data_IF_827452329866
#
_entry.id   IF_827452329866
#
_cell.length_a   1.000
_cell.length_b   1.000
_cell.length_c   1.000
_cell.angle_alpha   90.00
_cell.angle_beta   90.00
_cell.angle_gamma   90.00
#
_symmetry.space_group_name_H-M   'P 1'
#
loop_
_entity.id
_entity.type
_entity.pdbx_description
1 polymer ?
#
# COMPACT_ATOMS: atom_id res chain seq x y z
N UNK A 1 3.23 -4.13 4.46
CA UNK A 1 1.61 -3.90 4.61
C UNK A 1 1.15 -5.24 4.66
N UNK A 2 0.47 -5.62 5.32
CA UNK A 2 0.16 -6.87 5.62
C UNK A 2 -1.62 -6.77 5.64
N UNK A 3 -1.99 -7.36 4.37
CA UNK A 3 -4.02 -7.42 3.84
C UNK A 3 -3.95 -8.63 4.13
N UNK A 4 -4.82 -9.04 4.70
CA UNK A 4 -5.94 -10.51 4.36
C UNK A 4 -7.30 -9.90 4.69
N UNK A 5 -7.66 -10.00 3.39
CA UNK A 5 -9.51 -9.61 3.32
C UNK A 5 -9.94 -10.62 2.95
N UNK A 6 -11.01 -11.18 3.02
CA UNK A 6 -12.00 -11.65 2.63
C UNK A 6 -11.78 -13.48 3.00
N UNK A 7 -10.93 -13.67 3.88
CA UNK A 7 -9.95 -14.92 4.90
C UNK A 7 -11.49 -15.45 5.15
N UNK A 8 -11.58 -16.84 5.17
CA UNK A 8 -12.43 -17.66 5.46
C UNK A 8 -12.49 -17.88 6.83
N UNK A 9 -11.62 -17.68 7.47
CA UNK A 9 -11.16 -17.86 9.20
C UNK A 9 -12.02 -16.95 9.24
N UNK A 10 -12.19 -15.62 9.22
CA UNK A 10 -13.19 -14.19 9.70
C UNK A 10 -12.07 -13.38 10.33
N UNK A 11 -10.93 -13.99 10.46
CA UNK A 11 -9.50 -12.95 10.99
C UNK A 11 -9.39 -11.94 10.10
N UNK A 12 -9.92 -10.86 9.44
CA UNK A 12 -9.77 -10.16 8.20
C UNK A 12 -8.70 -9.01 9.21
N UNK A 13 -7.81 -8.74 8.71
CA UNK A 13 -6.57 -7.32 8.96
C UNK A 13 -6.30 -6.51 7.29
N UNK A 14 -5.69 -5.62 7.87
CA UNK A 14 -4.86 -4.80 6.77
C UNK A 14 -4.59 -3.54 7.88
N UNK A 15 -3.41 -3.72 7.43
CA UNK A 15 -2.28 -3.06 8.31
C UNK A 15 -1.43 -2.23 7.57
N UNK A 16 -0.53 -1.85 7.68
CA UNK A 16 0.47 -0.96 7.27
C UNK A 16 1.93 -0.58 8.49
N UNK A 17 2.76 -0.35 8.08
CA UNK A 17 3.86 0.12 8.90
C UNK A 17 4.99 -0.07 8.05
N UNK A 18 5.93 1.31 8.10
CA UNK A 18 6.96 1.70 7.38
C UNK A 18 7.76 2.70 8.40
N UNK A 19 8.59 1.43 8.55
CA UNK A 19 10.11 2.16 9.10
C UNK A 19 11.28 3.15 8.44
N UNK A 20 11.49 4.09 8.90
CA UNK A 20 12.55 4.47 8.35
C UNK A 20 13.44 5.23 9.16
N UNK A 21 14.52 5.68 9.35
CA UNK A 21 16.02 5.60 9.94
C UNK A 21 15.52 6.60 11.50
N UNK A 22 14.49 7.73 11.44
CA UNK A 22 14.23 8.24 13.05
C UNK A 22 13.03 8.23 13.08
N UNK A 23 12.29 6.99 12.68
CA UNK A 23 10.74 7.22 13.33
C UNK A 23 10.07 5.86 12.44
N UNK A 24 9.08 5.67 12.57
CA UNK A 24 8.34 4.83 11.98
C UNK A 24 6.58 5.48 11.85
N UNK A 25 5.77 4.64 10.97
CA UNK A 25 4.21 4.64 11.05
C UNK A 25 3.90 3.64 10.51
N UNK A 26 2.60 3.59 11.27
CA UNK A 26 1.80 2.64 11.21
C UNK A 26 0.01 3.04 10.98
N UNK A 27 -0.77 1.76 10.56
CA UNK A 27 -2.04 2.22 10.48
C UNK A 27 -2.49 1.19 9.88
N UNK A 28 -3.98 1.57 9.92
CA UNK A 28 -4.83 0.73 8.83
C UNK A 28 -5.91 1.04 7.98
N UNK A 29 -5.80 0.40 6.76
CA UNK A 29 -6.53 0.14 5.80
C UNK A 29 -8.24 -0.09 6.38
N UNK A 30 -9.22 1.26 6.48
CA UNK A 30 -10.41 0.89 7.09
C UNK A 30 -10.99 0.65 5.55
N UNK A 31 -11.54 0.67 5.29
CA UNK A 31 -12.51 0.48 4.02
C UNK A 31 -12.35 -1.26 3.71
N UNK A 32 -11.39 -2.24 4.19
CA UNK A 32 -10.97 -3.62 4.00
C UNK A 32 -11.28 -4.09 5.55
N UNK A 33 -11.88 -3.38 6.74
CA UNK A 33 -12.71 -3.80 7.69
C UNK A 33 -14.08 -3.88 8.00
N UNK A 34 -14.68 -3.02 6.98
CA UNK A 34 -15.86 -3.06 7.09
C UNK A 34 -16.69 -3.15 5.38
N UNK A 35 -15.79 -3.84 4.43
CA UNK A 35 -16.08 -4.17 3.21
C UNK A 35 -17.78 -4.09 2.60
N UNK A 36 -18.65 -3.08 2.02
CA UNK A 36 -18.03 -2.34 0.95
C UNK A 36 -18.02 -0.88 2.19
N UNK A 37 -18.64 -0.93 2.78
CA UNK A 37 -19.05 0.66 4.19
C UNK A 37 -17.75 1.14 4.55
N UNK A 38 -16.61 0.50 5.27
CA UNK A 38 -15.64 0.99 5.39
C UNK A 38 -15.82 1.76 6.55
N UNK A 39 -14.41 1.80 7.14
CA UNK A 39 -14.25 2.54 8.45
C UNK A 39 -13.06 3.48 7.83
N UNK A 40 -13.02 4.64 9.13
CA UNK A 40 -12.03 5.56 8.88
C UNK A 40 -10.56 4.97 9.17
N UNK A 41 -9.85 5.31 8.12
CA UNK A 41 -7.91 4.66 7.69
C UNK A 41 -7.41 5.43 9.28
N UNK A 42 -6.36 4.89 10.10
CA UNK A 42 -5.37 4.94 11.04
C UNK A 42 -4.27 5.71 10.40
N UNK A 43 -3.56 6.38 11.11
CA UNK A 43 -1.99 6.62 11.11
C UNK A 43 -1.82 7.17 12.55
N UNK A 44 -0.43 6.59 12.70
CA UNK A 44 -0.08 6.69 13.86
C UNK A 44 1.59 6.87 13.54
N UNK A 45 2.03 8.39 13.94
CA UNK A 45 3.59 8.30 14.09
C UNK A 45 4.54 8.19 15.29
N UNK A 46 5.48 7.76 14.67
CA UNK A 46 6.74 7.85 16.23
C UNK A 46 7.66 8.49 15.41
N UNK A 47 8.43 9.10 16.38
CA UNK A 47 9.47 10.08 15.29
C UNK A 47 10.37 10.31 16.73
N UNK A 48 11.66 10.04 16.63
CA UNK A 48 13.31 10.80 16.91
C UNK A 48 13.10 12.13 16.74
N UNK A 49 12.81 13.03 15.35
CA UNK A 49 13.00 14.50 15.19
C UNK A 49 11.57 15.50 15.35
N UNK A 50 10.08 14.73 15.75
CA UNK A 50 9.14 15.02 16.17
C UNK A 50 9.25 15.05 17.55
N UNK A 51 8.43 15.52 18.25
CA UNK A 51 7.82 15.16 19.58
C UNK A 51 7.06 14.50 19.66
N UNK A 52 6.70 13.19 19.54
CA UNK A 52 5.66 12.71 20.01
C UNK A 52 6.45 11.43 20.94
N UNK A 53 5.03 11.37 21.92
CA UNK A 53 5.59 10.47 23.44
C UNK A 53 4.81 9.14 22.84
N UNK A 54 5.64 8.39 22.17
CA UNK A 54 5.35 7.24 21.75
C UNK A 54 4.96 6.76 20.40
N UNK A 55 3.52 6.25 20.34
CA UNK A 55 2.59 6.14 19.04
C UNK A 55 1.76 7.54 18.97
N UNK A 56 2.09 8.14 18.40
CA UNK A 56 1.29 9.46 18.27
C UNK A 56 -0.10 9.55 17.19
N UNK A 57 -1.30 9.34 17.62
CA UNK A 57 -2.31 9.46 16.48
C UNK A 57 -2.51 10.38 15.48
N UNK A 58 -2.44 10.51 14.54
CA UNK A 58 -2.74 11.28 13.07
C UNK A 58 -3.87 11.61 12.69
N UNK A 59 -4.35 12.32 13.08
CA UNK A 59 -6.46 12.36 12.69
C UNK A 59 -6.43 12.15 11.36
N UNK A 60 -6.78 11.26 10.93
CA UNK A 60 -7.23 11.00 9.23
C UNK A 60 -8.61 10.84 9.37
N UNK A 61 -8.90 12.05 8.22
CA UNK A 61 -10.14 12.21 8.62
C UNK A 61 -11.27 11.44 7.16
N UNK A 62 -10.66 11.07 6.28
CA UNK A 62 -10.62 10.30 4.97
C UNK A 62 -10.61 9.09 4.92
N UNK A 63 -10.85 8.84 3.86
CA UNK A 63 -10.68 7.14 3.23
C UNK A 63 -9.37 7.30 1.95
N UNK A 64 -8.33 6.24 2.15
CA UNK A 64 -7.63 6.12 0.65
C UNK A 64 -8.59 6.01 -0.51
N UNK A 65 -9.69 5.50 -0.18
CA UNK A 65 -10.67 5.10 -1.15
C UNK A 65 -11.70 6.29 -1.45
N UNK A 66 -12.14 6.96 -2.44
CA UNK A 66 -11.53 6.41 -3.91
C UNK A 66 -10.36 7.27 -4.57
N UNK A 67 -9.82 7.58 -3.40
CA UNK A 67 -8.35 8.90 -4.32
C UNK A 67 -7.58 8.36 -4.51
N UNK A 68 -7.17 7.04 -3.89
CA UNK A 68 -6.04 6.10 -4.65
C UNK A 68 -6.37 6.02 -6.06
N UNK A 69 -7.65 5.76 -6.33
CA UNK A 69 -7.77 5.70 -8.37
C UNK A 69 -7.78 6.90 -8.90
N UNK A 70 -8.12 7.99 -8.44
CA UNK A 70 -8.27 9.37 -8.96
C UNK A 70 -6.72 9.67 -9.88
N UNK A 71 -5.46 9.13 -9.21
CA UNK A 71 -4.44 9.61 -9.69
C UNK A 71 -4.21 8.73 -10.87
N UNK A 72 -4.56 7.40 -10.93
CA UNK A 72 -3.78 6.49 -11.84
C UNK A 72 -5.48 7.01 -12.68
N UNK A 73 -6.34 6.89 -13.05
CA UNK A 73 -7.05 7.08 -13.84
C UNK A 73 -6.73 8.35 -14.54
N UNK A 74 -6.51 9.50 -13.95
CA UNK A 74 -6.47 10.67 -14.76
C UNK A 74 -5.05 10.71 -15.23
N UNK A 75 -3.80 9.43 -15.17
CA UNK A 75 -3.26 9.81 -15.96
C UNK A 75 -3.54 8.93 -16.70
N UNK A 76 -4.12 7.97 -17.13
CA UNK A 76 -4.65 7.62 -18.45
C UNK A 76 -4.94 8.54 -19.00
N UNK A 77 -6.52 9.03 -18.79
CA UNK A 77 -7.18 10.12 -19.56
C UNK A 77 -5.88 11.58 -19.85
N UNK A 78 -5.09 11.53 -19.30
CA UNK A 78 -4.13 12.63 -20.05
C UNK A 78 -3.28 12.36 -20.49
N UNK A 79 -2.49 10.83 -20.47
CA UNK A 79 -1.89 10.25 -21.75
C UNK A 79 -2.92 10.24 -23.22
N UNK A 80 -4.20 9.79 -23.32
CA UNK A 80 -5.17 9.80 -24.36
C UNK A 80 -5.32 10.93 -24.72
N UNK A 81 -5.03 12.08 -23.97
CA UNK A 81 -5.93 13.51 -24.34
C UNK A 81 -4.09 14.33 -25.10
N UNK A 82 -2.83 14.17 -24.39
CA UNK A 82 -1.78 14.84 -24.56
C UNK A 82 -0.67 14.27 -25.43
N UNK A 83 -0.97 12.73 -25.74
CA UNK A 83 0.36 11.86 -26.05
C UNK A 83 1.20 11.75 -25.34
N UNK A 84 1.59 12.32 -23.99
CA UNK A 84 2.63 12.22 -22.54
C UNK A 84 2.43 10.85 -22.34
N UNK A 85 3.60 10.68 -21.85
CA UNK A 85 3.95 9.03 -21.02
C UNK A 85 3.00 8.78 -19.82
N UNK A 86 2.31 7.72 -19.78
CA UNK A 86 1.90 7.38 -18.41
C UNK A 86 2.39 7.63 -17.50
N UNK A 87 2.10 7.86 -16.14
CA UNK A 87 2.94 8.07 -14.89
C UNK A 87 3.73 6.24 -14.32
N UNK A 88 2.67 5.38 -14.75
CA UNK A 88 2.35 4.62 -14.59
C UNK A 88 2.69 3.41 -15.68
N UNK A 89 3.63 3.38 -16.43
CA UNK A 89 3.76 2.46 -18.03
C UNK A 89 3.76 1.10 -17.45
N UNK A 90 3.10 0.75 -18.51
CA UNK A 90 3.27 -1.41 -18.26
C UNK A 90 4.81 -1.41 -18.27
N UNK A 91 5.86 -0.61 -19.30
CA UNK A 91 7.51 -1.20 -19.01
C UNK A 91 7.68 -0.80 -17.73
N UNK A 92 7.29 0.23 -16.99
CA UNK A 92 8.11 0.28 -15.69
C UNK A 92 7.67 -1.20 -14.30
N UNK A 93 6.20 -1.86 -14.91
CA UNK A 93 5.57 -2.62 -14.41
C UNK A 93 5.94 -3.85 -14.52
N UNK A 94 7.35 -3.94 -15.47
CA UNK A 94 8.08 -5.36 -15.92
C UNK A 94 8.90 -5.94 -14.67
N UNK A 95 9.63 -4.67 -14.13
CA UNK A 95 10.15 -5.38 -12.66
C UNK A 95 9.20 -5.73 -11.53
N UNK A 96 8.15 -5.50 -11.19
CA UNK A 96 7.27 -6.16 -10.35
C UNK A 96 6.69 -7.63 -10.77
N UNK A 97 6.77 -7.80 -12.55
CA UNK A 97 6.20 -8.90 -13.09
C UNK A 97 7.80 -10.28 -12.96
N UNK A 98 8.96 -9.58 -12.86
CA UNK A 98 9.98 -10.16 -12.93
C UNK A 98 10.44 -10.09 -11.25
N UNK A 99 9.89 -9.52 -10.54
CA UNK A 99 9.99 -9.84 -8.80
C UNK A 99 9.00 -11.26 -8.37
N UNK A 100 7.76 -11.29 -8.87
CA UNK A 100 7.05 -12.22 -8.82
C UNK A 100 7.23 -13.37 -9.05
N UNK A 101 7.88 -13.12 -10.71
CA UNK A 101 8.17 -14.79 -11.05
C UNK A 101 9.75 -15.04 -10.15
N UNK A 102 10.34 -14.41 -10.10
CA UNK A 102 11.47 -14.64 -8.82
C UNK A 102 11.14 -15.51 -7.87
N UNK A 103 9.95 -14.94 -6.83
CA UNK A 103 9.72 -14.88 -5.83
C UNK A 103 8.93 -16.89 -6.03
N UNK A 104 7.87 -16.85 -7.08
CA UNK A 104 7.72 -18.57 -7.58
C UNK A 104 9.08 -19.36 -7.74
N UNK A 105 9.68 -19.00 -7.97
CA UNK A 105 11.27 -19.70 -8.75
C UNK A 105 11.68 -20.04 -6.86
N UNK A 106 11.71 -18.95 -6.37
CA UNK A 106 12.18 -19.36 -4.75
C UNK A 106 11.20 -20.20 -4.04
N UNK A 107 9.77 -20.20 -4.14
CA UNK A 107 9.03 -21.32 -3.19
C UNK A 107 9.69 -22.39 -3.89
N UNK A 108 9.83 -22.71 -4.85
CA UNK A 108 9.64 -24.22 -6.00
C UNK A 108 11.10 -24.68 -5.52
N UNK A 109 12.54 -23.97 -5.12
CA UNK A 109 13.74 -24.21 -4.59
C UNK A 109 14.07 -23.85 -3.60
N UNK A 110 13.54 -23.78 -2.74
CA UNK A 110 13.93 -23.22 -1.34
C UNK A 110 14.32 -22.50 -1.24
N UNK A 111 15.02 -21.90 -2.44
CA UNK A 111 16.64 -21.04 -1.86
C UNK A 111 16.13 -19.22 -2.50
N UNK A 112 16.70 -18.51 -2.24
CA UNK A 112 16.49 -17.06 -2.42
C UNK A 112 17.26 -17.21 -4.05
N UNK A 113 16.72 -16.57 -4.92
CA UNK A 113 16.96 -15.94 -6.25
C UNK A 113 16.66 -14.49 -6.36
N UNK A 114 17.92 -14.06 -7.06
CA UNK A 114 18.70 -12.66 -7.54
C UNK A 114 17.64 -11.98 -8.38
N UNK A 115 17.60 -10.92 -8.31
CA UNK A 115 16.21 -10.41 -9.10
C UNK A 115 17.14 -9.88 -10.81
#
# INVERSE_FOLDING_TARGET
MHANHVNRGGDNYAEYRIDGDKGSIRGTLGLLYDYPNGRVDTLEVNSQVLPTDGWLPYPVTTRWFPDAFIGTMGSVMDAVSSGLPLRASVADNIGTLKMVAALYKSMDSGVSVDL
#
